data_IF_480355356670
#
_entry.id   IF_480355356670
#
_cell.length_a   1.000
_cell.length_b   1.000
_cell.length_c   1.000
_cell.angle_alpha   90.00
_cell.angle_beta   90.00
_cell.angle_gamma   90.00
#
_symmetry.space_group_name_H-M   'P 1'
#
loop_
_entity.id
_entity.type
_entity.pdbx_description
1 polymer ?
#
# COMPACT_ATOMS: atom_id res chain seq x y z
N UNK A 1 -33.83 -10.40 11.58
CA UNK A 1 -32.93 -11.05 12.47
C UNK A 1 -33.69 -12.71 12.72
N UNK A 2 -32.82 -13.58 12.54
CA UNK A 2 -33.01 -14.89 12.24
C UNK A 2 -33.37 -15.52 13.77
N UNK A 3 -34.60 -15.95 13.67
CA UNK A 3 -34.91 -16.47 14.64
C UNK A 3 -34.73 -17.89 15.13
N UNK A 4 -33.96 -17.91 16.51
CA UNK A 4 -33.16 -19.49 16.15
C UNK A 4 -32.09 -19.68 15.76
N UNK A 5 -31.74 -19.21 14.77
CA UNK A 5 -30.73 -19.79 14.18
C UNK A 5 -30.94 -19.96 12.51
N UNK A 6 -32.29 -19.84 12.38
CA UNK A 6 -32.80 -20.67 11.41
C UNK A 6 -32.97 -19.53 9.90
N UNK A 7 -32.46 -19.63 9.15
CA UNK A 7 -32.47 -18.56 7.93
C UNK A 7 -33.21 -18.88 6.87
N UNK A 8 -33.84 -18.26 5.97
CA UNK A 8 -34.91 -18.90 5.03
C UNK A 8 -33.76 -18.66 4.19
N UNK A 9 -33.73 -19.61 3.18
CA UNK A 9 -33.16 -19.76 2.19
C UNK A 9 -33.49 -19.03 0.78
N UNK A 10 -33.05 -17.88 -0.19
CA UNK A 10 -33.47 -17.50 -1.31
C UNK A 10 -34.51 -18.67 -2.17
N UNK A 11 -35.69 -18.51 -2.36
CA UNK A 11 -35.87 -19.26 -3.27
C UNK A 11 -35.33 -20.08 -4.83
N UNK A 12 -34.53 -18.80 -5.07
CA UNK A 12 -33.63 -19.12 -6.37
C UNK A 12 -32.41 -20.05 -6.36
N UNK A 13 -32.28 -20.27 -4.41
CA UNK A 13 -30.96 -21.23 -4.50
C UNK A 13 -31.40 -22.39 -3.69
N UNK A 14 -32.42 -22.80 -4.04
CA UNK A 14 -33.12 -23.93 -3.66
C UNK A 14 -32.77 -24.75 -4.78
N UNK A 15 -32.12 -25.83 -4.99
CA UNK A 15 -32.10 -27.03 -5.67
C UNK A 15 -32.95 -27.72 -6.50
N UNK A 16 -33.54 -27.70 -7.41
CA UNK A 16 -33.85 -28.82 -8.40
C UNK A 16 -33.96 -30.17 -8.18
N UNK A 17 -34.79 -31.33 -8.01
CA UNK A 17 -34.75 -32.23 -7.73
C UNK A 17 -33.83 -33.33 -8.50
N UNK A 18 -32.47 -34.05 -7.54
CA UNK A 18 -31.40 -34.91 -7.84
C UNK A 18 -30.51 -33.65 -8.42
N UNK A 19 -30.51 -32.63 -7.81
CA UNK A 19 -29.31 -31.36 -8.13
C UNK A 19 -29.00 -31.33 -6.15
N UNK A 20 -27.99 -30.22 -6.12
CA UNK A 20 -27.16 -30.20 -4.75
C UNK A 20 -26.49 -28.35 -5.20
N UNK A 21 -26.74 -27.48 -4.50
CA UNK A 21 -26.12 -26.46 -4.57
C UNK A 21 -25.60 -25.91 -3.38
N UNK A 22 -24.13 -24.71 -3.66
CA UNK A 22 -23.75 -23.84 -2.36
C UNK A 22 -24.61 -23.27 -2.47
N UNK A 23 -25.23 -22.98 -1.03
CA UNK A 23 -26.16 -21.76 -0.72
C UNK A 23 -25.38 -21.15 0.93
N UNK A 24 -25.62 -19.71 0.19
CA UNK A 24 -25.31 -19.11 1.75
C UNK A 24 -26.57 -18.88 2.87
N UNK A 25 -26.16 -19.11 3.74
CA UNK A 25 -27.46 -19.24 5.34
C UNK A 25 -26.49 -18.78 6.73
N UNK A 26 -27.09 -17.41 6.76
CA UNK A 26 -26.01 -17.13 7.98
C UNK A 26 -24.91 -16.85 7.66
N UNK A 27 -24.12 -16.55 6.99
CA UNK A 27 -22.60 -16.39 6.88
C UNK A 27 -21.73 -17.29 5.98
N UNK A 28 -22.54 -18.73 6.30
CA UNK A 28 -21.85 -20.15 6.07
C UNK A 28 -22.09 -20.66 4.66
N UNK A 29 -21.45 -20.74 3.73
CA UNK A 29 -22.00 -21.76 2.84
C UNK A 29 -22.15 -23.70 3.12
N UNK A 30 -23.23 -23.85 2.91
CA UNK A 30 -23.31 -25.01 3.26
C UNK A 30 -24.25 -25.62 1.65
N UNK A 31 -23.97 -26.81 1.35
CA UNK A 31 -24.62 -28.13 0.29
C UNK A 31 -26.38 -28.05 0.64
N UNK A 32 -26.81 -27.63 -0.17
CA UNK A 32 -28.35 -27.68 0.26
C UNK A 32 -28.46 -28.88 -1.02
N UNK A 33 -29.00 -29.83 -0.47
CA UNK A 33 -29.47 -30.61 -2.07
C UNK A 33 -30.92 -31.44 -1.70
N UNK A 34 -31.25 -31.69 -2.62
CA UNK A 34 -32.88 -31.71 -3.31
C UNK A 34 -33.04 -33.37 -3.97
N UNK A 35 -34.04 -34.39 -3.04
CA UNK A 35 -34.26 -35.92 -3.40
C UNK A 35 -35.43 -35.77 -3.23
N UNK A 36 -36.21 -35.84 -4.46
CA UNK A 36 -37.50 -35.94 -4.04
C UNK A 36 -38.20 -34.76 -3.56
N UNK A 37 -38.87 -34.93 -2.39
CA UNK A 37 -39.92 -33.91 -1.81
C UNK A 37 -39.05 -33.78 -0.59
N UNK A 38 -37.94 -34.36 -0.32
CA UNK A 38 -36.57 -34.18 0.46
C UNK A 38 -35.73 -33.10 0.84
N UNK A 39 -35.36 -32.32 1.72
CA UNK A 39 -34.11 -31.59 1.55
C UNK A 39 -33.01 -31.91 2.52
N UNK A 40 -32.09 -31.57 2.02
CA UNK A 40 -30.76 -31.82 2.85
C UNK A 40 -29.66 -30.63 3.23
N UNK A 41 -29.13 -30.38 4.19
CA UNK A 41 -28.01 -29.54 3.86
C UNK A 41 -27.08 -30.06 4.87
N UNK A 42 -26.07 -30.16 3.99
CA UNK A 42 -24.46 -30.65 4.77
C UNK A 42 -23.58 -29.78 4.86
N UNK A 43 -22.71 -29.84 5.50
CA UNK A 43 -21.16 -28.90 5.45
C UNK A 43 -20.48 -29.00 3.78
N UNK A 44 -20.79 -27.91 3.39
CA UNK A 44 -20.07 -27.37 2.65
C UNK A 44 -18.87 -28.40 1.72
N UNK A 45 -18.07 -28.17 3.21
CA UNK A 45 -16.59 -28.76 2.90
C UNK A 45 -16.36 -30.13 3.63
N UNK A 46 -15.73 -30.70 2.20
CA UNK A 46 -15.67 -32.58 2.51
C UNK A 46 -14.84 -32.52 3.59
N UNK A 47 -14.91 -34.02 4.12
CA UNK A 47 -14.05 -33.96 5.89
C UNK A 47 -12.66 -34.61 4.77
N UNK A 48 -12.60 -35.11 3.95
CA UNK A 48 -10.97 -35.45 3.13
C UNK A 48 -10.23 -34.46 2.52
N UNK A 49 -10.95 -33.65 1.86
CA UNK A 49 -9.75 -32.81 1.06
C UNK A 49 -10.25 -31.15 1.02
N UNK A 50 -11.63 -31.07 1.54
CA UNK A 50 -11.89 -30.33 2.05
C UNK A 50 -12.75 -29.49 0.81
N UNK A 51 -12.89 -30.33 -0.33
CA UNK A 51 -13.65 -30.58 -1.55
C UNK A 51 -15.17 -29.52 -1.32
N UNK A 52 -15.66 -27.99 -2.24
CA UNK A 52 -16.79 -27.77 -2.32
C UNK A 52 -17.96 -28.66 -2.55
N UNK A 53 -19.10 -29.23 -1.44
CA UNK A 53 -20.12 -30.30 -1.64
C UNK A 53 -21.11 -29.96 -2.73
N UNK A 54 -21.13 -28.55 -2.48
CA UNK A 54 -22.40 -27.59 -3.26
C UNK A 54 -22.10 -27.36 -4.52
N UNK A 55 -20.47 -27.92 -5.07
CA UNK A 55 -20.24 -27.68 -6.65
C UNK A 55 -20.40 -29.23 -6.90
N UNK A 56 -20.32 -30.07 -6.30
CA UNK A 56 -20.75 -32.09 -6.33
C UNK A 56 -21.79 -32.42 -7.47
N UNK A 57 -22.14 -33.51 -7.63
CA UNK A 57 -22.98 -34.18 -8.44
C UNK A 57 -23.88 -34.82 -7.36
N UNK A 58 -25.14 -35.22 -8.09
CA UNK A 58 -25.63 -36.29 -7.33
C UNK A 58 -26.15 -37.23 -8.04
N UNK A 59 -25.54 -38.41 -8.26
CA UNK A 59 -25.45 -39.58 -9.01
C UNK A 59 -25.52 -41.16 -8.11
N UNK A 60 -26.33 -41.72 -9.42
CA UNK A 60 -27.31 -43.11 -8.15
C UNK A 60 -27.86 -42.68 -7.06
N UNK A 61 -28.09 -41.43 -6.41
CA UNK A 61 -28.79 -40.79 -5.34
C UNK A 61 -27.95 -40.84 -3.86
N UNK A 62 -26.43 -40.88 -4.74
CA UNK A 62 -25.30 -40.14 -3.93
C UNK A 62 -24.85 -39.14 -4.48
N UNK A 63 -24.42 -38.14 -3.24
CA UNK A 63 -23.71 -36.53 -3.40
C UNK A 63 -22.47 -36.99 -3.78
N UNK A 64 -21.77 -36.73 -4.96
CA UNK A 64 -20.24 -36.66 -5.10
C UNK A 64 -19.46 -35.51 -5.02
N UNK A 65 -18.70 -35.83 -4.21
CA UNK A 65 -17.36 -34.47 -3.67
C UNK A 65 -16.60 -34.66 -5.04
N UNK A 66 -16.40 -33.49 -5.43
CA UNK A 66 -16.14 -32.58 -6.92
C UNK A 66 -14.48 -33.09 -6.36
N UNK A 67 -13.64 -32.91 -5.83
CA UNK A 67 -12.38 -32.72 -5.58
C UNK A 67 -11.71 -34.49 -5.62
N UNK A 68 -12.46 -35.17 -4.96
CA UNK A 68 -12.16 -36.75 -5.31
C UNK A 68 -12.91 -37.98 -5.15
N UNK A 69 -13.96 -37.67 -5.44
CA UNK A 69 -15.18 -38.20 -6.09
C UNK A 69 -15.56 -39.34 -5.13
N UNK A 70 -15.22 -38.48 -4.08
CA UNK A 70 -15.89 -39.75 -2.44
C UNK A 70 -17.75 -39.24 -2.53
N UNK A 71 -18.22 -40.27 -1.89
CA UNK A 71 -19.72 -40.04 -2.14
C UNK A 71 -20.35 -40.37 -0.55
N UNK A 72 -21.29 -39.23 -0.54
CA UNK A 72 -22.26 -39.45 0.40
C UNK A 72 -23.81 -39.39 0.18
N UNK A 73 -24.79 -39.79 1.28
CA UNK A 73 -25.96 -39.44 1.08
C UNK A 73 -26.46 -37.87 1.37
N UNK A 74 -27.04 -37.35 0.10
CA UNK A 74 -27.28 -35.85 0.10
C UNK A 74 -28.60 -35.48 1.23
N UNK A 75 -28.66 -36.50 1.92
CA UNK A 75 -29.56 -35.70 2.96
C UNK A 75 -28.98 -35.88 4.40
N UNK A 76 -28.40 -37.12 4.78
CA UNK A 76 -27.77 -37.26 5.98
C UNK A 76 -26.69 -37.18 6.36
N UNK A 77 -25.74 -37.13 5.25
CA UNK A 77 -24.21 -36.81 5.37
C UNK A 77 -23.56 -38.32 5.42
N UNK A 78 -24.55 -39.32 5.67
CA UNK A 78 -23.67 -40.49 5.37
C UNK A 78 -22.86 -40.98 4.77
N UNK A 79 -21.23 -41.95 4.66
CA UNK A 79 -20.63 -42.14 3.65
C UNK A 79 -21.85 -43.59 3.30
N UNK A 80 -20.92 -44.36 2.21
CA UNK A 80 -21.79 -45.29 2.12
C UNK A 80 -21.23 -46.73 2.66
N UNK A 81 -22.02 -47.88 2.77
CA UNK A 81 -22.05 -48.54 3.83
C UNK A 81 -20.10 -49.24 3.77
N UNK A 82 -19.86 -49.38 4.76
CA UNK A 82 -18.19 -50.08 5.18
C UNK A 82 -17.30 -48.67 5.53
N UNK A 83 -17.63 -47.35 5.04
CA UNK A 83 -17.63 -46.41 5.84
C UNK A 83 -17.52 -45.56 7.01
N UNK A 84 -16.47 -44.78 7.29
CA UNK A 84 -16.91 -43.84 8.44
C UNK A 84 -17.14 -42.40 8.70
N UNK A 85 -16.44 -41.63 7.12
CA UNK A 85 -16.36 -40.21 7.16
C UNK A 85 -17.19 -39.45 6.81
N UNK A 86 -18.68 -39.53 7.58
CA UNK A 86 -19.39 -38.83 7.40
C UNK A 86 -19.52 -37.20 7.54
N UNK A 87 -20.31 -36.10 6.88
CA UNK A 87 -20.42 -34.49 6.98
C UNK A 87 -21.26 -34.89 7.54
N UNK A 88 -21.05 -32.96 8.36
CA UNK A 88 -22.22 -32.67 9.39
C UNK A 88 -23.05 -32.19 8.68
N UNK A 89 -24.70 -32.29 9.50
CA UNK A 89 -25.74 -31.83 8.80
C UNK A 89 -26.10 -30.50 9.16
N UNK A 90 -27.05 -29.79 8.74
CA UNK A 90 -27.96 -28.54 9.18
C UNK A 90 -29.38 -28.81 8.89
N UNK A 91 -30.28 -28.90 10.01
CA UNK A 91 -31.59 -29.01 10.37
C UNK A 91 -32.09 -28.21 9.12
N UNK A 92 -33.13 -28.67 8.23
CA UNK A 92 -33.78 -28.36 6.81
C UNK A 92 -35.21 -28.23 7.85
N UNK A 93 -35.75 -27.26 7.77
CA UNK A 93 -37.62 -26.85 7.47
C UNK A 93 -37.97 -26.44 6.24
N UNK A 94 -39.00 -27.07 5.83
CA UNK A 94 -40.14 -26.56 4.83
C UNK A 94 -41.09 -25.83 5.36
N UNK A 95 -41.33 -24.34 4.96
CA UNK A 95 -42.60 -23.92 5.73
C UNK A 95 -43.43 -23.48 4.79
N UNK A 96 -44.69 -22.64 4.66
CA UNK A 96 -45.67 -22.33 4.45
C UNK A 96 -44.60 -21.05 2.78
N UNK A 97 -43.68 -20.54 3.53
CA UNK A 97 -43.43 -19.20 3.12
C UNK A 97 -41.81 -19.68 2.30
N UNK A 98 -41.23 -20.91 2.49
CA UNK A 98 -40.22 -21.51 2.20
C UNK A 98 -39.21 -22.35 2.48
N UNK A 99 -38.21 -22.55 2.29
CA UNK A 99 -37.17 -23.11 2.71
C UNK A 99 -36.33 -22.50 3.86
N UNK A 100 -35.72 -23.39 4.80
CA UNK A 100 -34.94 -22.91 6.24
C UNK A 100 -33.82 -23.99 6.30
N UNK A 101 -32.57 -23.19 6.63
CA UNK A 101 -31.49 -24.11 7.48
C UNK A 101 -31.56 -22.85 8.47
N UNK A 102 -31.01 -24.18 9.70
CA UNK A 102 -30.84 -23.56 10.53
C UNK A 102 -28.76 -24.02 10.76
N UNK A 103 -28.56 -23.15 10.79
CA UNK A 103 -27.06 -22.79 11.51
C UNK A 103 -26.83 -22.14 12.61
N UNK A 104 -25.54 -22.76 13.11
CA UNK A 104 -25.46 -22.31 14.36
C UNK A 104 -24.24 -20.81 13.91
N UNK A 105 -24.89 -20.24 15.69
CA UNK A 105 -23.94 -18.49 15.01
C UNK A 105 -22.86 -18.69 15.15
N UNK A 106 -22.18 -17.92 13.91
CA UNK A 106 -20.77 -17.98 13.78
C UNK A 106 -20.40 -17.68 15.50
N UNK A 107 -19.14 -18.47 15.13
CA UNK A 107 -18.08 -18.33 16.68
C UNK A 107 -17.80 -16.56 16.74
N UNK A 108 -17.74 -16.27 17.97
CA UNK A 108 -17.26 -14.79 18.11
C UNK A 108 -15.91 -15.07 18.10
N UNK A 109 -15.29 -13.78 16.97
CA UNK A 109 -13.91 -14.04 16.73
C UNK A 109 -12.87 -13.83 18.06
N UNK A 110 -12.02 -14.46 17.60
CA UNK A 110 -10.65 -14.72 18.57
C UNK A 110 -10.08 -13.80 17.89
N UNK A 111 -9.39 -12.64 18.58
CA UNK A 111 -8.22 -11.56 18.28
C UNK A 111 -6.98 -12.75 17.83
N UNK A 112 -6.46 -12.33 16.30
CA UNK A 112 -5.07 -12.88 15.98
C UNK A 112 -4.39 -12.14 15.69
N UNK A 113 -2.97 -12.44 15.54
CA UNK A 113 -1.69 -11.78 14.63
C UNK A 113 -2.38 -10.70 13.38
N UNK A 114 -3.27 -10.86 12.75
CA UNK A 114 -3.46 -10.52 11.87
C UNK A 114 -4.19 -9.46 11.95
N UNK A 115 -5.54 -9.18 13.06
CA UNK A 115 -6.17 -7.88 13.67
C UNK A 115 -4.67 -7.24 14.13
N UNK A 116 -3.97 -7.53 15.05
CA UNK A 116 -2.51 -6.70 15.44
C UNK A 116 -1.97 -6.03 14.57
N UNK A 117 -1.51 -6.47 13.27
CA UNK A 117 -1.22 -6.15 12.38
C UNK A 117 -2.00 -4.81 12.36
N UNK A 118 -3.11 -5.26 11.41
CA UNK A 118 -3.92 -4.19 11.19
C UNK A 118 -4.71 -2.85 11.65
N UNK A 119 -4.74 -2.92 13.13
CA UNK A 119 -4.90 -2.28 13.97
C UNK A 119 -3.42 -1.55 14.33
N UNK A 120 -2.65 -1.83 14.32
CA UNK A 120 -1.19 -1.15 14.39
C UNK A 120 -0.98 -0.44 13.16
N UNK A 121 -1.61 -0.37 11.99
CA UNK A 121 -1.13 0.13 10.53
C UNK A 121 -2.44 1.32 10.30
N UNK A 122 -3.25 1.16 11.07
CA UNK A 122 -4.81 2.02 11.46
C UNK A 122 -4.83 3.05 12.81
N UNK A 123 -3.95 2.27 13.59
CA UNK A 123 -3.49 3.52 14.85
C UNK A 123 -2.21 4.55 13.91
N UNK A 124 -1.00 3.96 13.16
CA UNK A 124 -0.28 4.58 12.35
C UNK A 124 -0.63 5.72 11.25
N UNK A 125 -2.04 5.61 10.78
CA UNK A 125 -2.66 6.39 9.90
C UNK A 125 -2.90 5.90 8.56
N UNK A 126 -2.71 4.41 8.54
CA UNK A 126 -2.73 4.29 6.91
C UNK A 126 -4.14 3.81 6.76
N UNK A 127 -4.92 4.26 5.77
CA UNK A 127 -6.84 4.53 5.46
C UNK A 127 -6.91 3.80 4.28
N UNK A 128 -6.44 3.79 3.52
CA UNK A 128 -6.40 3.16 2.50
C UNK A 128 -5.48 1.98 1.90
N UNK A 129 -5.90 0.59 1.69
CA UNK A 129 -5.57 -0.70 1.29
C UNK A 129 -5.85 -1.17 0.04
N UNK A 130 -4.74 -1.60 -0.90
CA UNK A 130 -4.98 -1.35 -2.65
C UNK A 130 -4.61 -3.04 -2.54
N UNK A 131 -5.48 -4.47 -3.00
CA UNK A 131 -4.76 -5.30 -3.04
C UNK A 131 -5.79 -6.47 -3.83
N UNK A 132 -5.20 -7.66 -3.60
CA UNK A 132 -6.09 -8.99 -4.15
C UNK A 132 -6.24 -10.06 -2.78
N UNK A 133 -7.46 -10.37 -2.67
CA UNK A 133 -7.30 -11.69 -1.76
C UNK A 133 -7.13 -12.46 -2.92
N UNK A 134 -6.45 -13.78 -1.79
CA UNK A 134 -6.33 -15.19 -2.24
C UNK A 134 -5.74 -16.13 -1.00
N UNK A 135 -5.49 -17.12 -1.12
CA UNK A 135 -5.37 -18.19 0.08
C UNK A 135 -4.12 -17.80 1.18
N UNK A 136 -3.32 -17.13 0.25
CA UNK A 136 -2.01 -17.17 0.92
C UNK A 136 -2.41 -15.99 1.71
N UNK A 137 -3.63 -15.10 2.05
CA UNK A 137 -3.11 -13.87 2.63
C UNK A 137 -4.90 -13.97 3.41
N UNK A 138 -5.79 -14.78 3.05
CA UNK A 138 -7.33 -14.67 4.16
C UNK A 138 -7.05 -13.94 5.06
N UNK A 139 -6.13 -14.34 6.59
CA UNK A 139 -6.34 -14.20 7.70
C UNK A 139 -6.07 -12.43 7.91
N UNK A 140 -5.13 -12.09 6.83
CA UNK A 140 -5.01 -10.47 6.70
C UNK A 140 -6.05 -9.55 6.42
N UNK A 141 -6.70 -9.99 5.21
CA UNK A 141 -8.09 -9.56 4.27
C UNK A 141 -8.88 -9.48 5.21
N UNK A 142 -9.32 -11.20 6.07
CA UNK A 142 -10.10 -10.78 6.99
C UNK A 142 -10.30 -9.73 8.31
N UNK A 143 -9.33 -9.54 8.77
CA UNK A 143 -8.79 -8.59 9.57
C UNK A 143 -8.95 -6.66 8.74
N UNK A 144 -8.63 -6.85 7.59
CA UNK A 144 -8.97 -5.75 6.81
C UNK A 144 -10.08 -5.40 6.73
N UNK A 145 -11.12 -6.25 6.12
CA UNK A 145 -12.63 -6.35 6.04
C UNK A 145 -13.34 -5.55 7.60
N UNK A 146 -12.71 -6.59 8.56
CA UNK A 146 -13.31 -6.25 9.70
C UNK A 146 -12.70 -4.37 10.16
N UNK A 147 -11.77 -4.50 9.97
CA UNK A 147 -11.17 -2.82 9.93
C UNK A 147 -12.29 -1.88 9.35
N UNK A 148 -12.24 -2.28 8.05
CA UNK A 148 -13.52 -1.45 7.00
C UNK A 148 -14.69 -1.41 7.62
N UNK A 149 -15.37 -2.44 8.51
CA UNK A 149 -16.62 -2.48 8.65
C UNK A 149 -16.56 -1.41 9.88
N UNK A 150 -15.74 -1.24 10.90
CA UNK A 150 -15.46 -0.15 11.86
C UNK A 150 -15.29 1.13 11.18
N UNK A 151 -15.27 1.60 10.06
CA UNK A 151 -15.00 2.21 9.22
C UNK A 151 -13.34 2.97 9.32
N UNK A 152 -12.43 2.45 9.94
CA UNK A 152 -10.98 2.93 10.16
C UNK A 152 -10.39 2.83 8.79
N UNK A 153 -10.73 1.81 7.83
CA UNK A 153 -9.89 1.98 6.50
C UNK A 153 -11.02 1.96 5.65
N UNK A 154 -9.92 2.18 3.99
CA UNK A 154 -11.48 1.62 3.26
C UNK A 154 -10.30 0.48 2.33
N UNK A 155 -11.04 -0.58 2.10
CA UNK A 155 -10.12 -1.91 1.17
C UNK A 155 -10.84 -1.59 -0.34
N UNK A 156 -9.23 -1.33 -1.17
CA UNK A 156 -9.95 -1.35 -2.48
C UNK A 156 -9.25 -2.63 -3.59
N UNK A 157 -10.43 -3.46 -3.56
CA UNK A 157 -10.21 -4.42 -4.91
C UNK A 157 -9.70 -4.08 -6.29
N UNK A 158 -8.38 -4.62 -6.88
CA UNK A 158 -8.28 -4.18 -7.74
C UNK A 158 -7.49 -5.62 -8.54
N UNK A 159 -7.70 -5.96 -10.41
CA UNK A 159 -7.57 -6.77 -10.82
C UNK A 159 -6.35 -7.40 -11.18
N UNK A 160 -5.06 -6.54 -10.72
CA UNK A 160 -4.11 -6.56 -11.10
C UNK A 160 -3.19 -6.22 -9.99
N UNK A 161 -2.02 -7.07 -9.34
CA UNK A 161 -1.31 -6.24 -8.02
C UNK A 161 -0.51 -5.28 -8.57
N UNK A 162 0.15 -4.91 -9.44
CA UNK A 162 1.19 -4.37 -10.01
C UNK A 162 0.15 -3.02 -9.96
N UNK A 163 -1.40 -2.90 -10.36
CA UNK A 163 -2.02 -1.47 -10.15
C UNK A 163 -2.04 -1.39 -8.96
N UNK A 164 -2.60 -2.20 -7.77
CA UNK A 164 -2.19 -2.01 -6.59
C UNK A 164 -1.63 -1.21 -6.01
N UNK A 165 -0.09 -1.85 -6.21
CA UNK A 165 1.48 -0.96 -5.86
C UNK A 165 1.55 0.63 -6.30
N UNK A 166 0.89 0.46 -7.60
CA UNK A 166 0.72 2.16 -8.70
C UNK A 166 -0.24 3.00 -7.86
N UNK A 167 -1.28 2.12 -7.47
CA UNK A 167 -2.14 3.39 -6.37
C UNK A 167 -1.55 3.55 -5.19
N UNK A 168 -0.88 2.58 -4.67
CA UNK A 168 -0.28 3.29 -3.03
C UNK A 168 0.89 4.10 -3.30
N UNK A 169 1.43 3.79 -4.48
CA UNK A 169 2.67 4.76 -4.49
C UNK A 169 1.94 5.96 -5.27
N UNK A 170 1.30 6.38 -6.02
CA UNK A 170 0.40 7.58 -5.98
C UNK A 170 -0.48 8.19 -5.44
N UNK A 171 -0.90 7.12 -4.15
CA UNK A 171 -1.23 7.68 -2.64
C UNK A 171 -0.22 8.29 -2.00
N UNK A 172 0.47 7.85 -2.14
CA UNK A 172 2.06 8.22 -1.10
C UNK A 172 2.46 9.68 -2.11
N UNK A 173 2.85 9.71 -3.22
CA UNK A 173 3.29 10.69 -3.78
C UNK A 173 1.81 12.28 -4.18
N UNK A 174 0.81 11.80 -3.58
CA UNK A 174 0.10 12.81 -3.42
C UNK A 174 -0.09 13.09 -2.14
N UNK A 175 0.20 13.03 -1.28
CA UNK A 175 -0.49 12.90 -0.01
C UNK A 175 0.73 13.29 1.29
N UNK A 176 1.98 12.53 0.52
CA UNK A 176 2.78 12.66 1.51
C UNK A 176 2.76 11.45 2.31
N UNK A 177 1.33 10.92 3.12
CA UNK A 177 1.13 9.77 3.87
C UNK A 177 1.28 8.32 2.92
N UNK A 178 1.57 7.41 4.07
CA UNK A 178 1.67 6.00 3.79
C UNK A 178 0.00 4.99 3.50
N UNK A 179 0.06 4.64 2.27
CA UNK A 179 -0.97 3.74 1.83
C UNK A 179 -0.34 2.34 2.00
N UNK A 180 -0.94 0.57 1.56
CA UNK A 180 -0.77 -0.35 1.81
C UNK A 180 -1.05 -0.96 0.58
N UNK A 181 -0.61 -1.59 -0.33
CA UNK A 181 -0.87 -2.52 -1.07
C UNK A 181 -0.55 -4.50 -0.90
N UNK A 182 -1.16 -5.18 -0.95
CA UNK A 182 -1.44 -6.31 -0.43
C UNK A 182 -1.57 -7.28 -1.62
N UNK A 183 -1.01 -8.64 -1.21
CA UNK A 183 -0.83 -9.64 -2.94
C UNK A 183 -0.82 -10.84 -1.55
N UNK A 184 -0.99 -11.87 -2.67
CA UNK A 184 -0.61 -13.88 -2.34
C UNK A 184 1.06 -14.00 -2.51
N UNK A 185 0.94 -15.15 -1.93
CA UNK A 185 2.47 -15.93 -2.66
C UNK A 185 3.09 -15.76 -3.85
N UNK A 186 4.32 -15.74 -4.01
CA UNK A 186 5.04 -16.14 -5.08
C UNK A 186 4.74 -14.97 -6.30
N UNK A 187 3.96 -15.44 -7.39
CA UNK A 187 3.31 -14.97 -8.64
C UNK A 187 2.82 -13.46 -8.05
N UNK A 188 1.79 -13.27 -7.25
CA UNK A 188 0.96 -12.63 -7.11
C UNK A 188 1.68 -11.12 -6.27
N UNK A 189 2.80 -11.59 -5.15
CA UNK A 189 3.49 -10.79 -4.66
C UNK A 189 4.35 -10.06 -5.86
N UNK A 190 5.04 -10.53 -6.42
CA UNK A 190 5.91 -10.60 -7.28
C UNK A 190 5.15 -9.28 -8.57
N UNK A 191 3.79 -9.48 -9.19
CA UNK A 191 3.42 -8.40 -9.52
C UNK A 191 3.52 -6.99 -9.17
N UNK A 192 3.70 -6.75 -7.72
CA UNK A 192 3.93 -5.57 -6.98
C UNK A 192 4.87 -5.13 -7.16
N UNK A 193 6.22 -5.43 -7.61
CA UNK A 193 7.60 -5.01 -7.73
C UNK A 193 7.65 -4.00 -8.45
N UNK A 194 6.97 -3.84 -9.89
CA UNK A 194 7.17 -2.58 -10.75
C UNK A 194 6.41 -1.64 -10.27
N UNK A 195 5.03 -1.90 -9.74
CA UNK A 195 5.17 -0.20 -8.94
C UNK A 195 5.62 0.09 -7.34
N UNK A 196 6.26 -0.89 -7.37
CA UNK A 196 6.87 -0.52 -5.59
C UNK A 196 8.38 -0.07 -5.88
N UNK A 197 8.94 -0.22 -7.29
CA UNK A 197 9.84 0.74 -8.20
C UNK A 197 9.98 2.18 -8.09
N UNK A 198 8.41 2.24 -9.03
CA UNK A 198 7.88 3.23 -8.99
C UNK A 198 8.04 4.32 -7.63
N UNK A 199 7.67 3.65 -6.14
CA UNK A 199 7.32 4.26 -5.25
C UNK A 199 8.89 4.47 -4.80
N UNK A 200 9.70 3.31 -4.87
CA UNK A 200 11.05 3.54 -4.55
C UNK A 200 11.88 4.76 -5.31
N UNK A 201 11.77 4.79 -6.69
CA UNK A 201 12.51 6.08 -7.05
C UNK A 201 11.89 7.15 -7.10
N UNK A 202 10.49 7.41 -6.72
CA UNK A 202 9.91 8.58 -6.66
C UNK A 202 10.14 8.96 -5.49
N UNK A 203 10.56 8.39 -4.26
CA UNK A 203 10.46 8.42 -2.57
C UNK A 203 9.16 8.67 -2.03
N UNK A 204 7.98 7.34 -2.36
CA UNK A 204 7.17 7.21 -1.99
C UNK A 204 6.58 6.60 -0.71
N UNK A 205 6.14 7.01 0.37
CA UNK A 205 6.08 5.82 1.34
C UNK A 205 4.75 4.90 1.11
N UNK A 206 5.35 3.91 1.51
CA UNK A 206 4.46 2.74 1.06
C UNK A 206 4.44 1.36 1.65
N UNK A 207 3.76 0.95 1.88
CA UNK A 207 3.19 -0.23 3.02
C UNK A 207 3.36 -1.61 1.93
N UNK A 208 4.27 -2.61 1.84
CA UNK A 208 3.86 -3.84 0.73
C UNK A 208 3.85 -4.78 1.70
N UNK A 209 2.51 -5.58 1.70
CA UNK A 209 2.20 -6.78 2.23
C UNK A 209 2.01 -7.93 1.30
N UNK A 210 3.14 -8.98 1.76
CA UNK A 210 2.95 -10.41 1.01
C UNK A 210 2.32 -11.90 2.17
N UNK A 211 1.17 -12.03 1.33
CA UNK A 211 1.28 -13.39 1.84
C UNK A 211 1.82 -14.32 1.81
N UNK A 212 1.81 -15.65 2.35
CA UNK A 212 3.65 -16.45 2.34
C UNK A 212 2.81 -17.56 2.76
N UNK A 213 3.54 -18.81 1.95
CA UNK A 213 3.06 -20.32 2.07
C UNK A 213 3.81 -20.57 3.79
N UNK A 214 2.95 -21.52 3.86
CA UNK A 214 3.00 -22.19 5.33
C UNK A 214 4.79 -21.99 5.65
N UNK A 215 5.57 -21.46 6.95
CA UNK A 215 6.73 -22.17 7.06
C UNK A 215 7.48 -22.99 6.66
N UNK A 216 6.47 -23.88 7.64
CA UNK A 216 7.29 -25.44 7.19
C UNK A 216 7.30 -26.28 6.35
N UNK A 217 6.31 -25.75 4.86
CA UNK A 217 7.10 -26.27 3.58
C UNK A 217 8.05 -25.19 2.54
N UNK A 218 8.64 -23.61 3.32
CA UNK A 218 8.98 -23.21 2.40
C UNK A 218 9.97 -23.35 2.40
N UNK A 219 10.95 -23.21 1.02
CA UNK A 219 12.16 -24.11 0.18
C UNK A 219 11.97 -25.40 0.04
N UNK A 220 10.81 -25.81 0.35
CA UNK A 220 10.47 -27.28 -0.26
C UNK A 220 10.09 -27.27 -1.40
N UNK A 221 9.92 -26.21 -2.49
CA UNK A 221 9.29 -26.21 -3.62
C UNK A 221 7.71 -26.48 -3.42
N UNK A 222 6.86 -26.00 -2.47
CA UNK A 222 5.66 -25.71 -2.51
C UNK A 222 4.72 -25.18 -3.27
N UNK A 223 3.61 -24.98 -3.96
CA UNK A 223 2.98 -23.95 -4.94
C UNK A 223 3.03 -22.75 -4.62
N UNK A 224 3.84 -21.83 -4.88
CA UNK A 224 4.05 -20.91 -5.02
C UNK A 224 5.05 -20.06 -3.70
N UNK A 225 5.72 -20.90 -3.79
CA UNK A 225 6.95 -21.17 -2.86
C UNK A 225 8.28 -20.18 -3.72
N UNK A 226 8.71 -18.64 -3.19
CA UNK A 226 9.28 -17.94 -3.64
C UNK A 226 10.07 -17.36 -2.21
N UNK A 227 11.30 -17.01 -2.16
CA UNK A 227 11.73 -16.22 -1.39
C UNK A 227 11.36 -14.41 -1.29
N UNK A 228 10.19 -14.60 -0.65
CA UNK A 228 10.10 -12.89 -0.92
C UNK A 228 11.03 -11.98 -0.30
N UNK A 229 11.37 -12.39 0.96
CA UNK A 229 12.21 -11.28 1.52
C UNK A 229 13.77 -10.99 0.57
N UNK A 230 14.02 -12.05 -0.07
CA UNK A 230 15.44 -12.01 -1.30
C UNK A 230 14.76 -10.92 -1.84
N UNK A 231 13.43 -11.04 -2.68
CA UNK A 231 12.65 -10.82 -3.69
C UNK A 231 12.81 -9.12 -3.95
N UNK A 232 12.49 -8.59 -2.43
CA UNK A 232 11.50 -7.35 -1.95
C UNK A 232 13.10 -6.24 -1.74
N UNK A 233 14.18 -7.31 -1.52
CA UNK A 233 15.37 -6.82 -0.59
C UNK A 233 15.91 -5.40 -1.04
N UNK A 234 15.98 -5.68 -2.83
CA UNK A 234 16.74 -3.83 -3.72
C UNK A 234 15.35 -2.59 -3.15
N UNK A 235 14.11 -3.50 -3.76
CA UNK A 235 13.35 -2.62 -3.51
C UNK A 235 12.35 -1.35 -2.46
N UNK A 236 12.29 -2.28 -1.29
CA UNK A 236 12.29 -2.09 0.15
C UNK A 236 13.04 -1.42 0.71
N UNK A 237 13.73 -0.40 1.24
CA UNK A 237 14.02 0.31 2.21
C UNK A 237 13.95 -0.57 3.61
N UNK A 238 13.53 -1.47 3.94
CA UNK A 238 13.19 -2.49 4.91
C UNK A 238 12.08 -3.48 4.60
N UNK A 239 12.49 -5.01 4.65
CA UNK A 239 11.90 -6.33 4.10
C UNK A 239 11.90 -7.08 5.52
N UNK A 240 10.50 -7.77 6.53
CA UNK A 240 10.67 -8.37 7.47
C UNK A 240 10.17 -9.57 7.46
N UNK A 241 9.98 -10.88 7.35
CA UNK A 241 9.04 -11.86 7.86
C UNK A 241 8.56 -11.93 8.82
N UNK A 242 7.43 -12.13 9.39
CA UNK A 242 6.46 -12.10 10.38
C UNK A 242 6.02 -13.50 10.99
N UNK A 243 6.99 -13.93 12.03
CA UNK A 243 7.01 -15.23 12.76
C UNK A 243 6.76 -15.57 13.41
N UNK A 244 5.93 -16.85 14.12
CA UNK A 244 5.41 -16.84 15.11
C UNK A 244 6.37 -16.87 16.27
N UNK A 245 5.65 -16.37 17.01
CA UNK A 245 6.26 -15.75 18.66
C UNK A 245 7.23 -14.15 18.60
N UNK A 246 7.03 -13.79 17.24
CA UNK A 246 7.24 -12.12 17.14
C UNK A 246 6.45 -10.68 17.73
N UNK A 247 7.52 -10.06 18.07
CA UNK A 247 6.27 -8.66 17.97
C UNK A 247 5.84 -7.88 16.98
N UNK A 248 4.60 -8.76 17.08
CA UNK A 248 3.92 -8.32 15.67
C UNK A 248 3.40 -7.28 15.26
N UNK A 249 3.33 -6.23 16.63
CA UNK A 249 2.51 -4.74 16.89
C UNK A 249 4.01 -4.20 16.64
N UNK A 250 5.26 -4.80 17.25
CA UNK A 250 6.39 -3.37 16.75
C UNK A 250 6.78 -3.89 15.66
N UNK A 251 6.63 -4.79 14.50
CA UNK A 251 7.36 -5.50 13.09
C UNK A 251 5.97 -4.59 12.51
N UNK A 252 5.34 -4.40 12.76
CA UNK A 252 4.19 -3.72 11.79
C UNK A 252 4.63 -1.76 11.93
N UNK A 253 4.54 -1.56 13.38
CA UNK A 253 5.15 -0.12 13.77
C UNK A 253 6.33 0.13 12.64
N UNK A 254 7.26 -0.55 12.72
CA UNK A 254 8.11 -0.02 12.23
C UNK A 254 8.10 -0.30 11.03
N UNK A 255 7.41 -1.22 10.67
CA UNK A 255 7.40 -0.83 8.72
C UNK A 255 6.84 0.60 8.19
N UNK A 256 5.60 1.19 9.00
CA UNK A 256 4.96 2.15 8.56
C UNK A 256 6.41 3.37 9.00
N UNK A 257 6.99 3.52 10.26
CA UNK A 257 7.95 4.19 10.30
C UNK A 257 8.89 4.06 9.83
N UNK A 258 9.38 3.21 8.83
CA UNK A 258 10.52 2.87 8.05
C UNK A 258 9.92 3.96 6.49
N UNK A 259 8.84 2.86 5.90
CA UNK A 259 8.36 3.87 4.66
C UNK A 259 7.89 5.63 5.36
N UNK A 260 7.90 5.70 5.95
CA UNK A 260 7.68 7.06 6.09
C UNK A 260 8.83 8.33 6.32
N UNK A 261 9.68 7.50 7.68
CA UNK A 261 10.75 8.21 7.42
C UNK A 261 11.89 8.34 6.50
N UNK A 262 11.82 6.83 6.13
CA UNK A 262 13.03 7.05 4.63
C UNK A 262 12.31 7.41 3.26
N UNK A 263 11.13 7.81 3.31
CA UNK A 263 10.08 7.81 2.13
C UNK A 263 10.56 6.49 1.12
N UNK A 264 9.84 5.24 1.47
CA UNK A 264 10.14 4.25 0.23
C UNK A 264 9.06 3.73 0.85
N UNK A 265 9.70 2.03 0.56
CA UNK A 265 8.49 0.89 0.48
C UNK A 265 9.59 0.15 1.91
N UNK A 266 7.94 -0.09 2.95
CA UNK A 266 8.44 -0.88 3.78
C UNK A 266 7.62 -2.34 3.40
N UNK A 267 8.25 -3.23 3.37
CA UNK A 267 7.50 -4.95 3.13
C UNK A 267 7.96 -5.59 4.21
N UNK A 268 6.18 -6.26 4.38
CA UNK A 268 5.94 -7.51 5.51
C UNK A 268 5.81 -9.20 4.73
N UNK A 269 6.18 -9.88 4.70
CA UNK A 269 6.29 -11.46 4.82
C UNK A 269 5.44 -11.87 5.62
N UNK A 270 4.11 -13.04 5.83
CA UNK A 270 3.04 -13.12 6.37
C UNK A 270 2.89 -14.50 6.26
N UNK A 271 3.26 -15.55 6.41
CA UNK A 271 2.76 -17.04 6.22
C UNK A 271 1.81 -17.07 6.83
N UNK A 272 0.84 -18.10 6.16
CA UNK A 272 -0.59 -18.56 6.12
C UNK A 272 -0.87 -19.08 7.93
N UNK A 273 -0.05 -19.54 8.54
CA UNK A 273 -0.12 -20.38 9.87
C UNK A 273 -0.48 -19.11 10.69
N UNK A 274 0.51 -18.17 10.37
CA UNK A 274 0.36 -17.16 11.57
C UNK A 274 -0.10 -15.89 11.45
N UNK A 275 -0.64 -16.02 10.83
CA UNK A 275 -1.86 -14.53 10.38
C UNK A 275 -3.12 -14.93 11.38
N UNK A 276 -3.14 -16.75 11.57
CA UNK A 276 -4.41 -16.53 12.32
C UNK A 276 -4.14 -17.39 13.83
N UNK A 277 -3.03 -17.03 14.33
CA UNK A 277 -2.73 -17.03 15.54
C UNK A 277 -3.33 -16.36 16.77
N UNK A 278 -4.04 -16.99 17.21
CA UNK A 278 -4.14 -15.94 18.74
C UNK A 278 -3.74 -14.92 19.04
N UNK A 279 -4.11 -13.30 19.29
CA UNK A 279 -2.90 -12.71 20.08
C UNK A 279 -3.87 -11.90 20.73
N UNK A 280 -3.83 -11.70 22.18
CA UNK A 280 -3.98 -10.43 22.70
C UNK A 280 -2.93 -9.15 22.91
N UNK A 281 -2.24 -9.60 22.51
CA UNK A 281 -0.93 -8.14 21.90
C UNK A 281 -1.83 -6.42 22.08
N UNK A 282 -1.43 -5.56 22.25
CA UNK A 282 -2.04 -4.17 22.06
C UNK A 282 -1.70 -3.84 20.83
N UNK A 283 -2.09 -3.00 20.05
CA UNK A 283 -1.87 -2.24 18.63
C UNK A 283 -0.57 -1.19 19.01
N UNK A 284 0.36 -1.18 18.30
CA UNK A 284 1.41 -0.07 18.61
C UNK A 284 1.21 1.22 18.08
N UNK A 285 1.07 2.27 18.78
CA UNK A 285 0.64 3.83 18.28
C UNK A 285 1.75 4.38 17.89
N UNK A 286 1.67 5.26 17.47
CA UNK A 286 3.18 6.50 16.74
C UNK A 286 3.62 7.26 18.22
N UNK A 287 2.45 7.52 19.25
CA UNK A 287 3.21 8.04 20.17
C UNK A 287 4.54 7.91 20.87
N UNK A 288 5.24 8.97 20.89
CA UNK A 288 6.57 9.05 21.11
C UNK A 288 7.47 8.62 20.07
N UNK A 289 6.81 7.89 19.29
CA UNK A 289 7.81 7.07 18.20
C UNK A 289 7.89 7.69 16.90
N UNK A 290 7.76 8.68 16.68
CA UNK A 290 7.72 10.49 15.40
C UNK A 290 7.88 11.24 15.65
N UNK A 291 8.91 12.22 14.73
CA UNK A 291 9.42 13.68 15.23
C UNK A 291 9.16 14.11 13.87
N UNK A 292 9.01 15.59 14.29
CA UNK A 292 9.06 16.48 12.97
C UNK A 292 10.56 16.42 12.05
N UNK A 293 10.38 16.07 10.52
CA UNK A 293 11.39 16.32 10.09
C UNK A 293 12.51 17.57 9.14
N UNK A 294 11.26 17.95 9.60
CA UNK A 294 11.60 19.55 9.01
C UNK A 294 12.57 20.25 9.39
N UNK A 295 14.16 20.56 9.15
CA UNK A 295 15.27 20.71 9.92
C UNK A 295 15.87 22.17 9.45
N UNK A 296 16.32 23.08 9.62
CA UNK A 296 17.40 24.13 9.57
C UNK A 296 18.94 24.18 9.07
N UNK A 297 19.20 24.43 8.39
CA UNK A 297 20.51 24.17 8.41
C UNK A 297 21.54 25.02 9.40
N UNK A 298 22.64 24.71 9.18
CA UNK A 298 23.60 25.31 9.77
C UNK A 298 23.55 26.96 9.69
N UNK A 299 24.02 27.69 11.06
CA UNK A 299 23.69 29.09 10.63
C UNK A 299 24.92 30.15 9.37
N UNK A 300 25.81 29.49 9.73
CA UNK A 300 27.07 29.62 9.17
C UNK A 300 26.59 28.95 7.19
N UNK A 301 26.62 28.34 7.04
CA UNK A 301 26.39 27.76 5.85
C UNK A 301 25.36 28.80 5.00
N UNK A 302 24.04 29.14 5.82
CA UNK A 302 22.62 30.16 5.33
C UNK A 302 23.17 31.06 5.15
N UNK A 303 24.69 31.69 6.14
CA UNK A 303 25.47 33.27 5.39
C UNK A 303 26.25 32.77 4.60
N UNK A 304 27.00 31.77 3.90
CA UNK A 304 27.42 31.65 3.00
C UNK A 304 26.83 31.90 1.97
N UNK A 305 25.64 30.76 1.71
CA UNK A 305 24.58 30.51 1.02
C UNK A 305 23.87 31.90 0.49
N UNK A 306 23.91 33.30 1.62
CA UNK A 306 23.46 34.51 1.04
C UNK A 306 24.31 35.33 0.83
N UNK A 307 25.97 35.35 0.78
CA UNK A 307 26.24 36.22 0.22
C UNK A 307 26.57 35.79 -0.99
N UNK A 308 26.47 34.47 -1.44
CA UNK A 308 26.74 33.67 -3.06
C UNK A 308 25.60 34.33 -3.57
N UNK A 309 24.52 34.48 -3.43
CA UNK A 309 22.81 34.76 -4.17
C UNK A 309 23.06 36.18 -4.12
N UNK A 310 23.66 37.06 -2.85
CA UNK A 310 23.25 38.56 -2.78
C UNK A 310 24.10 39.07 -4.09
N UNK A 311 25.30 38.00 -4.29
CA UNK A 311 26.27 38.15 -5.31
C UNK A 311 26.07 38.33 -6.80
N UNK A 312 24.80 37.11 -7.13
CA UNK A 312 24.68 37.13 -7.79
C UNK A 312 23.72 38.29 -9.17
N UNK A 313 23.76 38.21 -10.21
CA UNK A 313 23.15 39.47 -11.31
C UNK A 313 22.36 38.64 -11.58
N UNK A 314 22.10 37.48 -11.69
CA UNK A 314 20.88 36.99 -12.90
C UNK A 314 20.78 35.85 -12.12
N UNK A 315 20.64 35.24 -11.22
CA UNK A 315 20.46 34.39 -10.37
C UNK A 315 18.83 33.58 -11.17
N UNK A 316 18.60 31.92 -11.24
CA UNK A 316 17.32 31.21 -11.39
C UNK A 316 17.27 30.72 -10.20
N UNK A 317 15.57 30.28 -10.13
CA UNK A 317 15.83 29.09 -9.25
C UNK A 317 15.02 28.10 -9.76
N UNK A 318 15.13 26.85 -10.09
CA UNK A 318 15.25 25.34 -9.65
C UNK A 318 14.29 24.65 -8.86
N UNK A 319 12.59 24.84 -9.38
CA UNK A 319 12.01 23.88 -7.86
C UNK A 319 11.98 22.71 -8.80
N UNK A 320 12.58 21.45 -7.83
CA UNK A 320 12.11 20.38 -8.31
C UNK A 320 10.46 20.19 -7.21
N UNK A 321 10.90 18.75 -7.18
CA UNK A 321 9.27 18.12 -6.45
C UNK A 321 9.94 17.94 -4.65
N UNK A 322 10.77 18.27 -4.19
CA UNK A 322 11.19 18.25 -2.89
C UNK A 322 10.85 19.65 -2.56
N UNK A 323 10.56 20.50 -2.86
CA UNK A 323 10.19 21.88 -2.86
C UNK A 323 8.48 21.63 -2.58
N UNK A 324 7.82 20.71 -2.74
CA UNK A 324 6.31 20.53 -1.78
C UNK A 324 6.35 21.29 -0.71
N UNK A 325 5.27 21.78 -0.56
CA UNK A 325 5.21 22.45 0.76
C UNK A 325 5.78 23.65 0.87
N UNK A 326 7.10 24.24 -0.08
CA UNK A 326 7.79 25.20 0.03
C UNK A 326 6.80 26.28 -0.89
N UNK A 327 5.70 26.41 -2.01
CA UNK A 327 5.20 27.35 -2.96
C UNK A 327 5.63 28.46 -2.55
N UNK A 328 5.09 28.86 -1.15
CA UNK A 328 5.10 30.34 -0.93
C UNK A 328 6.40 31.15 -0.71
N UNK A 329 7.55 30.16 -0.42
CA UNK A 329 8.92 30.59 0.02
C UNK A 329 10.07 30.64 -1.32
N UNK A 330 9.26 30.18 -1.97
CA UNK A 330 10.04 29.59 -3.43
C UNK A 330 9.67 31.13 -4.11
N UNK A 331 8.28 31.23 -4.07
CA UNK A 331 7.89 32.82 -4.57
C UNK A 331 8.72 33.85 -4.34
N UNK A 332 8.57 34.05 -3.12
CA UNK A 332 8.86 35.05 -2.35
C UNK A 332 10.95 35.69 -2.35
N UNK A 333 11.57 34.52 -2.49
CA UNK A 333 12.58 34.85 -2.66
C UNK A 333 12.42 34.47 -4.32
N UNK A 334 12.05 34.30 -4.98
CA UNK A 334 11.87 34.66 -7.02
C UNK A 334 11.94 36.16 -7.10
N UNK A 335 10.59 36.76 -6.01
CA UNK A 335 10.67 37.84 -6.77
C UNK A 335 11.21 39.43 -5.21
N UNK A 336 12.01 38.28 -4.59
CA UNK A 336 13.15 39.59 -3.67
C UNK A 336 14.17 39.62 -4.64
N UNK A 337 14.51 38.55 -5.39
CA UNK A 337 15.59 38.11 -6.76
C UNK A 337 15.37 39.04 -7.79
N UNK A 338 13.78 39.44 -8.05
CA UNK A 338 13.45 39.11 -9.20
C UNK A 338 13.72 38.74 -10.23
N UNK A 339 13.99 36.84 -9.68
CA UNK A 339 14.53 35.60 -10.47
C UNK A 339 13.67 35.06 -11.16
N UNK A 340 13.94 34.49 -12.40
CA UNK A 340 12.57 33.28 -12.86
C UNK A 340 12.81 32.04 -12.31
N UNK A 341 11.72 31.53 -12.05
CA UNK A 341 11.32 30.14 -11.11
C UNK A 341 11.49 29.22 -12.60
N UNK A 342 11.91 28.01 -12.73
CA UNK A 342 12.26 27.26 -13.74
C UNK A 342 11.51 25.44 -12.62
N UNK A 343 10.97 24.84 -12.94
CA UNK A 343 10.59 23.90 -12.79
C UNK A 343 11.08 22.57 -13.24
N UNK A 344 10.94 21.03 -12.58
CA UNK A 344 11.56 19.86 -12.79
C UNK A 344 10.11 19.75 -13.56
N UNK A 345 10.21 18.85 -14.34
CA UNK A 345 8.53 18.43 -14.91
C UNK A 345 7.92 17.10 -13.69
N UNK A 346 8.38 16.75 -12.65
CA UNK A 346 7.35 16.39 -11.06
C UNK A 346 6.95 17.61 -10.22
N UNK A 347 7.60 18.98 -11.10
CA UNK A 347 7.53 19.91 -9.92
C UNK A 347 6.70 21.22 -11.15
N UNK A 348 6.37 20.57 -11.90
CA UNK A 348 5.08 21.61 -12.94
C UNK A 348 3.66 21.45 -12.00
N UNK A 349 3.60 23.21 -11.79
CA UNK A 349 2.11 23.54 -10.73
C UNK A 349 2.52 24.24 -9.59
N UNK A 350 3.96 24.18 -8.88
CA UNK A 350 4.45 24.11 -7.67
C UNK A 350 4.28 25.89 -7.95
N UNK A 351 4.59 26.71 -9.20
CA UNK A 351 4.17 27.68 -9.39
C UNK A 351 3.40 27.93 -10.23
N UNK A 352 2.47 28.94 -10.39
CA UNK A 352 1.41 29.05 -11.25
C UNK A 352 2.01 29.73 -12.58
N UNK A 353 1.73 29.45 -13.93
CA UNK A 353 2.23 29.53 -15.14
C UNK A 353 1.84 30.70 -15.95
N UNK A 354 0.64 31.58 -14.92
CA UNK A 354 0.30 33.00 -15.11
C UNK A 354 1.60 33.80 -13.96
N UNK A 355 2.73 33.41 -13.57
CA UNK A 355 3.12 34.42 -12.31
C UNK A 355 4.06 34.98 -13.41
N UNK A 356 4.50 36.21 -13.38
CA UNK A 356 5.19 36.77 -14.35
C UNK A 356 7.09 36.45 -14.25
N UNK A 357 7.30 35.67 -13.10
CA UNK A 357 8.40 35.12 -13.18
C UNK A 357 8.45 33.39 -13.64
N UNK A 358 7.34 32.57 -13.79
CA UNK A 358 7.20 31.37 -14.06
C UNK A 358 8.19 31.20 -15.57
N UNK A 359 9.02 30.40 -15.54
CA UNK A 359 9.78 30.30 -16.64
C UNK A 359 9.23 28.86 -17.39
N UNK A 360 8.11 28.20 -17.03
CA UNK A 360 7.84 26.81 -16.84
C UNK A 360 8.51 25.66 -17.03
N UNK A 361 8.73 24.32 -17.56
CA UNK A 361 9.71 23.50 -17.46
C UNK A 361 11.12 23.43 -18.07
N UNK A 362 12.15 23.05 -17.39
CA UNK A 362 13.41 22.35 -17.84
C UNK A 362 13.73 21.23 -18.30
N UNK A 363 14.07 21.38 -19.00
CA UNK A 363 14.88 19.95 -19.19
C UNK A 363 14.28 19.22 -21.21
N UNK A 364 14.22 17.99 -20.96
CA UNK A 364 13.97 17.32 -22.22
C UNK A 364 12.60 17.22 -22.33
N UNK A 365 11.54 17.51 -21.48
CA UNK A 365 10.09 17.73 -22.02
C UNK A 365 9.73 18.89 -21.50
N UNK A 366 11.00 20.33 -21.62
CA UNK A 366 10.59 21.19 -20.78
C UNK A 366 10.76 22.15 -22.07
N UNK A 367 10.91 23.67 -22.15
CA UNK A 367 10.66 24.71 -22.90
C UNK A 367 11.96 25.06 -23.32
N UNK A 368 12.36 25.97 -24.40
CA UNK A 368 13.70 26.72 -24.64
C UNK A 368 13.76 27.58 -24.06
N UNK A 369 12.50 28.53 -23.71
CA UNK A 369 12.50 29.63 -22.69
C UNK A 369 13.13 29.28 -21.22
N UNK A 370 13.07 27.96 -20.76
CA UNK A 370 13.25 27.57 -19.31
C UNK A 370 15.13 27.16 -19.59
N UNK A 371 15.25 26.45 -20.99
CA UNK A 371 16.95 26.41 -21.13
C UNK A 371 17.59 27.74 -21.53
N UNK A 372 17.04 28.34 -21.91
CA UNK A 372 17.66 29.66 -22.34
C UNK A 372 17.91 30.07 -21.35
N UNK A 373 17.03 30.76 -19.63
CA UNK A 373 17.06 31.41 -18.78
C UNK A 373 18.41 30.73 -17.92
N UNK A 374 18.28 29.36 -17.52
CA UNK A 374 19.34 28.51 -16.91
C UNK A 374 21.22 28.74 -17.86
N UNK A 375 21.16 28.91 -19.19
CA UNK A 375 22.55 28.73 -20.10
C UNK A 375 22.72 30.61 -19.54
N UNK A 376 21.61 31.45 -19.12
CA UNK A 376 21.98 32.79 -19.28
C UNK A 376 21.92 32.76 -17.43
N UNK A 377 22.00 32.45 -16.56
CA UNK A 377 22.00 32.34 -15.52
C UNK A 377 23.72 32.60 -14.81
N UNK A 378 23.85 33.32 -13.75
CA UNK A 378 24.89 32.59 -13.11
C UNK A 378 25.03 32.26 -11.68
N UNK A 379 24.20 32.14 -11.29
CA UNK A 379 23.55 31.28 -10.43
C UNK A 379 22.54 30.42 -10.63
N UNK A 380 22.69 28.78 -10.13
CA UNK A 380 21.77 28.32 -9.96
C UNK A 380 21.12 27.95 -8.97
N UNK A 381 19.97 28.16 -8.43
CA UNK A 381 19.72 28.38 -6.98
C UNK A 381 18.37 26.84 -7.00
N UNK A 382 18.66 25.62 -6.81
CA UNK A 382 18.53 24.22 -6.73
C UNK A 382 18.00 23.67 -6.03
N UNK A 383 16.16 23.99 -6.02
CA UNK A 383 15.46 23.26 -4.61
C UNK A 383 14.77 21.90 -4.24
N UNK A 384 15.16 21.13 -3.62
CA UNK A 384 14.29 19.78 -3.61
C UNK A 384 14.56 19.32 -4.89
N UNK A 385 15.80 19.09 -5.63
CA UNK A 385 15.60 18.64 -7.59
C UNK A 385 16.93 17.19 -7.74
N UNK A 386 16.58 16.12 -8.37
CA UNK A 386 17.50 15.18 -8.59
C UNK A 386 18.41 15.00 -9.08
N UNK A 387 18.57 16.33 -9.65
CA UNK A 387 19.36 16.36 -11.09
C UNK A 387 19.64 15.46 -12.10
N UNK A 388 18.49 14.89 -12.41
CA UNK A 388 18.01 13.61 -13.51
C UNK A 388 18.89 14.62 -14.66
N UNK A 389 19.49 13.72 -15.08
CA UNK A 389 19.38 13.55 -16.96
C UNK A 389 18.69 14.54 -17.94
N UNK A 390 17.14 13.74 -17.68
CA UNK A 390 16.07 14.32 -18.14
C UNK A 390 15.49 16.12 -17.88
N UNK A 391 15.99 16.31 -16.69
CA UNK A 391 16.08 17.59 -16.23
C UNK A 391 17.10 18.35 -16.60
N UNK A 392 18.47 18.17 -16.61
CA UNK A 392 19.55 18.50 -17.47
C UNK A 392 19.76 20.17 -16.96
N UNK A 393 20.31 19.82 -15.59
CA UNK A 393 20.39 21.11 -15.10
C UNK A 393 21.83 21.20 -15.43
N UNK A 394 22.39 22.35 -15.89
CA UNK A 394 23.90 22.62 -15.94
C UNK A 394 24.74 22.81 -14.74
N UNK A 395 24.95 21.65 -14.11
CA UNK A 395 26.15 20.56 -13.50
C UNK A 395 27.49 21.81 -13.30
N UNK A 396 27.94 21.97 -14.62
CA UNK A 396 29.44 23.27 -15.14
C UNK A 396 29.03 24.66 -14.46
N UNK A 397 28.06 25.46 -13.73
CA UNK A 397 27.72 26.77 -13.44
C UNK A 397 27.71 26.79 -11.93
N UNK A 398 27.91 27.81 -11.01
CA UNK A 398 27.73 28.24 -9.91
C UNK A 398 26.39 27.62 -9.41
N UNK A 399 26.72 26.80 -8.26
CA UNK A 399 24.86 25.82 -8.01
C UNK A 399 24.77 26.14 -6.19
N UNK A 400 23.57 26.66 -5.80
CA UNK A 400 23.54 26.88 -4.71
C UNK A 400 22.73 25.47 -4.58
N UNK A 401 22.44 24.39 -3.93
CA UNK A 401 22.02 23.66 -3.61
C UNK A 401 20.71 23.14 -2.29
N UNK A 402 19.89 22.80 -2.17
CA UNK A 402 19.08 22.60 -1.06
C UNK A 402 17.69 21.51 -1.33
N UNK A 403 18.22 20.80 -0.44
CA UNK A 403 17.55 19.32 -0.33
C UNK A 403 17.63 18.98 1.37
N UNK A 404 16.96 17.80 1.53
CA UNK A 404 17.16 17.04 2.87
C UNK A 404 17.34 15.93 3.17
N UNK A 405 17.62 15.43 2.04
CA UNK A 405 18.53 14.02 2.04
C UNK A 405 19.64 14.34 1.75
N UNK A 406 20.63 13.97 2.79
CA UNK A 406 22.26 14.26 2.51
C UNK A 406 23.00 13.57 1.44
N UNK A 407 21.79 12.40 0.93
CA UNK A 407 22.50 12.06 0.21
C UNK A 407 22.30 12.37 -1.36
N UNK A 408 21.68 13.42 -1.40
CA UNK A 408 21.25 14.03 -3.24
C UNK A 408 22.33 15.60 -3.04
N UNK A 409 22.64 15.57 -1.87
CA UNK A 409 24.01 16.81 -2.41
C UNK A 409 24.92 16.51 -2.91
N UNK A 410 25.22 17.31 -3.77
CA UNK A 410 26.44 16.78 -4.44
C UNK A 410 26.54 15.36 -5.31
N UNK A 411 25.54 14.58 -5.39
CA UNK A 411 25.47 13.69 -5.93
C UNK A 411 26.16 13.14 -7.46
N UNK A 412 25.82 14.09 -8.48
CA UNK A 412 26.03 13.93 -9.66
C UNK A 412 27.59 15.02 -9.67
N UNK A 413 27.84 15.73 -9.64
CA UNK A 413 28.44 17.24 -9.50
C UNK A 413 28.81 18.12 -8.36
N UNK A 414 29.92 18.32 -8.09
CA UNK A 414 30.03 19.64 -6.97
C UNK A 414 29.55 20.30 -7.21
N UNK A 415 29.13 20.85 -5.87
CA UNK A 415 27.82 22.65 -5.99
C UNK A 415 28.94 23.19 -5.36
N UNK A 416 28.68 24.53 -5.22
CA UNK A 416 29.02 26.01 -5.10
C UNK A 416 29.15 25.88 -3.84
N UNK A 417 28.16 25.53 -3.14
CA UNK A 417 27.17 25.83 -1.54
C UNK A 417 26.13 24.89 -1.58
N UNK A 418 25.91 24.37 -0.48
CA UNK A 418 24.83 23.36 -0.42
C UNK A 418 23.98 23.76 1.22
N UNK A 419 22.50 23.75 1.01
CA UNK A 419 22.28 23.68 2.58
C UNK A 419 21.09 22.12 3.14
N UNK A 420 21.34 21.34 3.54
CA UNK A 420 20.79 20.35 4.23
C UNK A 420 19.85 20.97 5.29
N UNK A 421 18.29 21.27 4.95
CA UNK A 421 17.38 21.12 5.22
C UNK A 421 16.12 21.20 4.67
N UNK A 422 15.09 21.28 5.50
CA UNK A 422 13.71 21.18 4.82
C UNK A 422 13.61 22.72 3.86
N UNK A 423 12.88 22.73 2.64
CA UNK A 423 13.17 23.48 1.59
C UNK A 423 12.43 24.95 1.81
N UNK A 424 11.39 24.71 2.79
CA UNK A 424 10.68 26.00 2.77
C UNK A 424 11.24 27.18 4.27
N UNK A 425 11.95 26.12 5.28
CA UNK A 425 12.32 26.43 6.39
C UNK A 425 13.87 26.98 5.82
N UNK A 426 14.31 26.34 4.93
CA UNK A 426 15.72 26.62 4.74
C UNK A 426 15.44 28.19 3.51
N UNK A 427 14.50 28.72 2.71
CA UNK A 427 14.38 29.71 2.03
C UNK A 427 13.52 30.82 2.75
N UNK A 428 13.32 30.03 3.43
CA UNK A 428 12.98 31.59 4.73
C UNK A 428 14.08 31.89 5.65
N UNK A 429 15.20 30.91 5.62
CA UNK A 429 16.12 31.19 6.82
C UNK A 429 17.43 32.07 5.32
N UNK A 430 17.38 31.39 4.22
CA UNK A 430 17.92 32.42 3.20
C UNK A 430 17.47 33.52 2.90
N UNK A 431 16.09 34.19 2.89
CA UNK A 431 15.80 34.90 2.44
C UNK A 431 16.01 35.86 3.74
N UNK A 432 15.83 35.90 5.09
CA UNK A 432 16.19 36.56 6.23
C UNK A 432 17.32 37.12 6.45
N UNK A 433 18.55 36.33 5.97
CA UNK A 433 20.28 36.69 5.42
C UNK A 433 20.61 37.43 4.23
N UNK A 434 19.31 37.64 3.25
CA UNK A 434 20.44 37.97 1.86
C UNK A 434 20.70 38.95 2.03
N UNK A 435 19.61 40.23 2.63
CA UNK A 435 19.92 41.72 2.34
C UNK A 435 19.67 42.08 1.48
N UNK A 436 20.24 43.15 0.68
CA UNK A 436 19.95 43.65 -0.87
C UNK A 436 20.82 42.69 -1.81
N UNK A 437 20.08 42.11 -2.54
CA UNK A 437 20.25 41.81 -3.26
C UNK A 437 21.09 42.26 -4.97
N UNK A 438 22.30 42.10 -5.45
CA UNK A 438 22.44 42.50 -7.03
C UNK A 438 21.98 42.13 -7.90
N UNK A 439 21.02 41.62 -8.14
CA UNK A 439 20.26 41.06 -8.92
C UNK A 439 19.46 41.76 -9.87
N UNK A 440 19.60 41.60 -11.43
CA UNK A 440 18.95 42.48 -12.38
C UNK A 440 17.22 41.73 -12.75
N UNK A 441 16.32 42.74 -12.95
CA UNK A 441 14.77 42.18 -13.14
C UNK A 441 15.19 41.49 -14.58
N UNK A 442 14.61 40.22 -14.34
CA UNK A 442 14.52 39.36 -15.48
C UNK A 442 12.77 39.08 -15.71
N UNK A 443 12.23 39.88 -15.27
CA UNK A 443 11.01 39.68 -15.63
C UNK A 443 10.68 40.33 -17.67
N UNK A 444 9.96 39.61 -18.26
CA UNK A 444 9.81 40.03 -19.38
C UNK A 444 9.05 41.40 -20.06
#
# INVERSE_FOLDING_TARGET
MAENGWHRVDPADVPDDGRVRGVTVGGRTVALSRCGARLGALENRCPHQGGPLGEGSIEKGLLRCPWHGYDYDPISGRPPEGFSDGVATYPVEQRDDGVYVRVPAPAPHARTVADVLVETLVAWGVRHVFGMVGHSNLGFAEALRRAEDRGELTYIGIRHEGAAAFAASAYGKLTGRPAACFAIAGPGSTNLLTGLYDAKLDGAPVLAISGQVPSKVLGRGAFQDVDLSAVFRDVAVSTTTVHGGSDHAELAALAVKHATDRRGVAHLVLPDEIQVQPSDAPAATPDGRTADRRTLPAVSAVEAAAALVRDARRPVLIAGHGARGAELEVRLLAETLNAPVLTTFKAKGLVPDTHPLGAGVLGRSGTPVASWLMNEADLLIVVGASFSNHTGIAGYKPILQIDDDPGAIGRFDAVTTSLLGDAGLTLTALAGALGEPAAEDQRP
#
